data_IF_179649173113
#
_entry.id   IF_179649173113
#
_cell.length_a   1.000
_cell.length_b   1.000
_cell.length_c   1.000
_cell.angle_alpha   90.00
_cell.angle_beta   90.00
_cell.angle_gamma   90.00
#
_symmetry.space_group_name_H-M   'P 1'
#
loop_
_entity.id
_entity.type
_entity.pdbx_description
1 polymer ?
#
# COMPACT_ATOMS: atom_id res chain seq x y z
N UNK A 1 -18.88 5.81 -22.31
CA UNK A 1 -19.17 5.68 -20.68
C UNK A 1 -18.21 5.21 -20.16
N UNK A 2 -17.23 6.14 -19.05
CA UNK A 2 -16.02 5.31 -18.58
C UNK A 2 -16.40 5.30 -17.17
N UNK A 3 -16.68 3.96 -17.01
CA UNK A 3 -16.83 3.45 -15.28
C UNK A 3 -16.62 3.43 -14.22
N UNK A 4 -14.91 4.02 -14.45
CA UNK A 4 -14.26 4.33 -13.55
C UNK A 4 -13.49 5.64 -13.97
N UNK A 5 -13.72 6.42 -12.91
CA UNK A 5 -13.30 7.98 -13.24
C UNK A 5 -11.80 8.00 -13.55
N UNK A 6 -10.90 8.17 -14.23
CA UNK A 6 -9.56 8.94 -14.44
C UNK A 6 -9.37 9.68 -13.49
N UNK A 7 -7.90 9.78 -12.62
CA UNK A 7 -7.34 10.42 -11.71
C UNK A 7 -7.18 12.04 -12.42
N UNK A 8 -6.95 12.01 -13.39
CA UNK A 8 -7.02 13.70 -14.59
C UNK A 8 -8.39 14.28 -14.17
N UNK A 9 -9.37 13.56 -14.42
CA UNK A 9 -10.79 14.22 -14.71
C UNK A 9 -11.21 14.20 -13.49
N UNK A 10 -10.40 13.52 -12.10
CA UNK A 10 -11.40 13.74 -10.51
C UNK A 10 -10.67 14.86 -10.36
N UNK A 11 -9.09 15.33 -10.64
CA UNK A 11 -8.40 16.22 -10.23
C UNK A 11 -8.79 17.81 -11.21
N UNK A 12 -8.89 17.50 -11.27
CA UNK A 12 -9.24 18.93 -13.06
C UNK A 12 -8.15 19.17 -13.40
N UNK A 13 -7.34 18.89 -13.67
CA UNK A 13 -5.92 18.97 -14.06
C UNK A 13 -5.69 18.27 -15.46
N UNK A 14 -4.38 19.05 -16.48
CA UNK A 14 -4.45 18.57 -17.56
C UNK A 14 -3.06 17.13 -17.47
N UNK A 15 -3.39 16.36 -18.44
CA UNK A 15 -2.16 15.32 -18.32
C UNK A 15 -0.96 15.52 -17.86
N UNK A 16 -0.31 16.88 -18.22
CA UNK A 16 0.65 17.31 -18.54
C UNK A 16 1.29 18.00 -17.28
N UNK A 17 0.22 18.22 -16.09
CA UNK A 17 -0.12 18.76 -14.64
C UNK A 17 -0.12 18.06 -13.60
N UNK A 18 -0.27 16.25 -13.87
CA UNK A 18 -0.29 15.11 -12.88
C UNK A 18 0.67 15.41 -11.84
N UNK A 19 0.11 15.20 -10.74
CA UNK A 19 1.26 15.37 -9.75
C UNK A 19 1.95 14.42 -9.13
N UNK A 20 3.35 14.32 -8.76
CA UNK A 20 3.99 13.07 -8.65
C UNK A 20 3.04 12.56 -6.98
N UNK A 21 3.02 11.18 -6.66
CA UNK A 21 2.65 10.78 -5.78
C UNK A 21 3.55 10.48 -5.07
N UNK A 22 3.67 9.82 -3.33
CA UNK A 22 4.10 9.70 -2.83
C UNK A 22 3.49 9.31 -1.56
N UNK A 23 4.02 8.42 -0.73
CA UNK A 23 3.80 7.48 0.25
C UNK A 23 5.14 8.21 1.51
N UNK A 24 4.54 8.91 2.50
CA UNK A 24 5.23 9.30 3.92
C UNK A 24 5.13 8.51 5.09
N UNK A 25 6.13 6.83 5.65
CA UNK A 25 5.49 6.33 6.32
C UNK A 25 6.01 7.13 7.71
N UNK A 26 5.15 7.17 8.78
CA UNK A 26 5.10 7.81 10.05
C UNK A 26 6.13 7.62 10.63
N UNK A 27 6.53 6.30 10.81
CA UNK A 27 7.24 5.98 11.56
C UNK A 27 8.28 5.81 11.65
N UNK A 28 9.09 5.45 10.24
CA UNK A 28 10.68 5.59 9.52
C UNK A 28 11.34 6.69 8.57
N UNK A 29 9.89 7.76 8.80
CA UNK A 29 10.34 8.79 7.66
C UNK A 29 10.68 8.78 6.13
N UNK A 30 10.67 7.40 5.99
CA UNK A 30 10.62 6.57 4.39
C UNK A 30 9.17 7.54 3.92
N UNK A 31 10.28 8.09 2.58
CA UNK A 31 9.87 8.89 1.36
C UNK A 31 9.73 7.67 0.47
N UNK A 32 8.76 6.97 -0.28
CA UNK A 32 8.60 5.99 -1.24
C UNK A 32 7.26 6.66 -2.31
N UNK A 33 8.11 6.66 -3.62
CA UNK A 33 7.32 7.19 -4.90
C UNK A 33 6.76 6.24 -5.22
N UNK A 34 5.35 6.75 -5.80
CA UNK A 34 4.61 5.49 -6.22
C UNK A 34 5.42 5.62 -7.93
N UNK A 35 5.43 3.95 -8.38
CA UNK A 35 6.36 3.09 -9.10
C UNK A 35 5.77 3.32 -10.81
N UNK A 36 4.42 3.62 -10.87
CA UNK A 36 4.38 3.66 -12.23
C UNK A 36 3.58 4.88 -12.70
N UNK A 37 4.13 5.38 -13.70
CA UNK A 37 4.16 6.86 -14.52
C UNK A 37 3.25 7.17 -14.78
N UNK A 38 2.23 8.08 -14.42
CA UNK A 38 1.33 8.79 -14.56
C UNK A 38 0.69 9.24 -15.95
N UNK A 39 1.77 8.88 -16.69
CA UNK A 39 1.96 9.42 -18.29
C UNK A 39 0.49 8.51 -18.87
N UNK A 40 0.41 7.87 -18.92
CA UNK A 40 -0.60 6.44 -18.80
C UNK A 40 -1.80 7.19 -17.79
N UNK A 41 -3.04 7.73 -17.86
CA UNK A 41 -4.12 7.76 -17.22
C UNK A 41 -4.89 7.35 -17.76
N UNK A 42 -4.95 6.42 -18.71
CA UNK A 42 -6.12 5.18 -18.79
C UNK A 42 -5.46 4.16 -17.60
N UNK A 43 -4.62 4.25 -16.85
CA UNK A 43 -4.17 2.92 -16.55
C UNK A 43 -3.47 2.99 -14.76
N UNK A 44 -4.30 4.66 -14.82
CA UNK A 44 -4.08 5.08 -13.13
C UNK A 44 -5.40 5.56 -12.73
N UNK A 45 -6.25 4.67 -11.93
CA UNK A 45 -7.29 5.43 -11.11
C UNK A 45 -6.85 5.72 -9.34
N UNK A 46 -7.98 6.76 -8.46
CA UNK A 46 -7.42 6.99 -7.40
C UNK A 46 -7.40 6.11 -6.45
N UNK A 47 -8.43 4.94 -6.71
CA UNK A 47 -8.17 3.69 -5.84
C UNK A 47 -7.09 2.66 -6.05
N UNK A 48 -6.49 2.46 -7.21
CA UNK A 48 -5.16 2.07 -7.34
C UNK A 48 -4.19 2.67 -6.63
N UNK A 49 -3.90 3.83 -6.72
CA UNK A 49 -2.94 4.89 -5.99
C UNK A 49 -3.14 5.08 -4.20
N UNK A 50 -4.24 4.49 -4.03
CA UNK A 50 -4.78 4.49 -2.53
C UNK A 50 -4.96 2.99 -2.12
N UNK A 51 -5.03 1.91 -2.97
CA UNK A 51 -4.31 0.31 -2.59
C UNK A 51 -2.85 0.54 -2.35
N UNK A 52 -1.97 1.27 -3.33
CA UNK A 52 -0.66 1.22 -3.27
C UNK A 52 0.02 1.59 -1.88
N UNK A 53 -0.92 2.99 -1.60
CA UNK A 53 0.17 3.81 -0.63
C UNK A 53 -0.43 2.66 0.56
N UNK A 54 -1.46 2.07 0.69
CA UNK A 54 -1.69 1.49 1.66
C UNK A 54 -1.19 -0.24 2.01
N UNK A 55 -0.79 -0.73 0.91
CA UNK A 55 0.13 -1.68 0.48
C UNK A 55 1.28 -1.56 0.87
N UNK A 56 1.70 -0.20 0.53
CA UNK A 56 3.47 0.27 1.00
C UNK A 56 3.81 0.41 2.45
N UNK A 57 2.68 0.89 2.91
CA UNK A 57 2.67 1.47 4.48
C UNK A 57 3.00 0.20 5.44
N UNK A 58 1.64 -0.87 5.01
CA UNK A 58 1.33 -2.75 5.73
C UNK A 58 3.09 -2.87 5.12
N UNK A 59 3.55 -2.81 4.15
CA UNK A 59 4.83 -4.07 4.19
C UNK A 59 5.84 -2.96 4.87
N UNK A 60 6.18 -1.81 5.36
CA UNK A 60 7.03 -1.61 6.32
C UNK A 60 6.50 -1.45 7.26
N UNK A 61 5.22 -1.12 8.00
CA UNK A 61 5.15 -1.81 9.44
C UNK A 61 4.81 -3.44 9.58
N UNK A 62 4.83 -4.10 8.67
CA UNK A 62 5.49 -5.76 8.89
C UNK A 62 6.46 -6.25 9.25
N UNK A 63 7.10 -5.61 8.39
CA UNK A 63 8.86 -6.04 8.65
C UNK A 63 9.19 -5.05 9.96
N UNK A 64 8.79 -4.12 10.10
CA UNK A 64 8.83 -3.40 11.50
C UNK A 64 8.62 -4.09 12.49
N UNK A 65 7.55 -4.59 12.58
CA UNK A 65 7.35 -5.51 14.09
C UNK A 65 7.71 -6.64 14.08
N UNK A 66 8.45 -7.60 12.96
CA UNK A 66 8.71 -8.65 12.50
C UNK A 66 10.26 -8.31 13.51
N UNK A 67 11.08 -7.17 12.85
CA UNK A 67 12.37 -6.77 13.40
C UNK A 67 11.73 -6.78 14.67
N UNK A 68 11.12 -6.03 15.14
CA UNK A 68 11.08 -5.49 16.77
C UNK A 68 10.50 -6.84 17.52
N UNK A 69 10.12 -8.00 17.45
CA UNK A 69 9.70 -9.02 17.96
C UNK A 69 10.62 -9.68 18.01
N UNK A 70 11.67 -9.78 17.12
CA UNK A 70 12.51 -11.14 17.01
C UNK A 70 13.79 -10.05 17.77
N UNK A 71 13.77 -8.74 17.97
CA UNK A 71 14.57 -7.99 18.94
C UNK A 71 14.51 -8.24 20.44
N UNK A 72 13.40 -8.16 20.33
CA UNK A 72 12.59 -8.15 22.47
C UNK A 72 12.59 -9.74 22.62
N UNK A 73 12.29 -10.70 21.97
CA UNK A 73 12.61 -11.98 22.12
C UNK A 73 14.73 -12.22 22.54
N UNK A 74 15.20 -11.73 21.69
CA UNK A 74 16.08 -12.23 21.81
C UNK A 74 17.22 -11.66 22.81
N UNK A 75 16.54 -10.38 22.99
CA UNK A 75 17.14 -9.43 24.55
C UNK A 75 16.25 -10.33 25.58
N UNK A 76 15.16 -11.00 24.94
CA UNK A 76 15.02 -11.38 26.70
C UNK A 76 15.20 -12.68 27.19
N UNK A 77 15.66 -13.84 25.83
CA UNK A 77 16.67 -15.32 25.55
C UNK A 77 17.77 -14.85 26.55
N UNK A 78 18.40 -13.65 26.28
CA UNK A 78 20.40 -13.17 26.75
C UNK A 78 20.05 -12.66 28.08
N UNK A 79 19.27 -12.30 28.57
CA UNK A 79 19.02 -12.03 30.22
C UNK A 79 17.56 -11.36 30.39
N UNK A 80 16.53 -13.26 30.82
CA UNK A 80 15.31 -12.23 31.02
C UNK A 80 15.42 -11.81 32.75
N UNK A 81 16.12 -11.65 33.57
CA UNK A 81 16.31 -10.77 34.72
C UNK A 81 16.44 -9.01 34.47
N UNK A 82 17.24 -8.48 33.51
CA UNK A 82 17.11 -7.56 32.90
C UNK A 82 15.96 -7.33 32.03
N UNK A 83 15.10 -8.00 31.58
CA UNK A 83 13.87 -7.62 30.58
C UNK A 83 13.06 -6.60 31.33
N UNK A 84 12.57 -5.52 30.29
CA UNK A 84 11.85 -5.11 31.89
C UNK A 84 9.60 -5.26 31.21
N UNK A 85 9.26 -5.09 32.58
CA UNK A 85 7.55 -4.98 32.29
C UNK A 85 7.30 -4.08 30.75
N UNK A 86 8.10 -2.87 30.76
CA UNK A 86 7.99 -2.07 29.48
C UNK A 86 7.63 -2.63 28.07
N UNK A 87 8.83 -3.77 28.08
CA UNK A 87 9.54 -4.85 27.14
C UNK A 87 8.72 -5.81 26.85
N UNK A 88 8.50 -6.19 27.89
CA UNK A 88 7.16 -7.31 27.82
C UNK A 88 5.32 -6.94 27.36
N UNK A 89 5.18 -5.49 28.11
CA UNK A 89 4.22 -5.12 27.31
C UNK A 89 4.48 -4.61 25.93
N UNK A 90 5.38 -4.20 25.19
CA UNK A 90 5.66 -4.08 24.32
C UNK A 90 5.53 -5.57 23.35
N UNK A 91 6.22 -6.38 23.78
CA UNK A 91 6.55 -7.32 23.02
C UNK A 91 4.80 -8.01 22.72
N UNK A 92 4.27 -8.32 23.91
CA UNK A 92 2.86 -8.14 23.72
C UNK A 92 2.30 -7.94 22.80
N UNK A 93 2.02 -6.43 22.70
CA UNK A 93 1.16 -5.58 22.14
C UNK A 93 1.54 -6.03 20.45
N UNK A 94 2.96 -5.73 19.84
CA UNK A 94 2.87 -5.97 18.60
C UNK A 94 3.01 -7.12 18.14
N UNK A 95 3.30 -8.77 18.88
CA UNK A 95 2.46 -9.80 18.78
C UNK A 95 1.28 -9.83 18.54
N UNK A 96 0.58 -9.09 19.11
CA UNK A 96 -1.12 -8.87 19.10
C UNK A 96 -1.80 -8.18 17.66
N UNK A 97 -1.01 -7.33 17.32
CA UNK A 97 -0.84 -6.12 16.32
C UNK A 97 -0.68 -7.12 15.08
N UNK A 98 0.53 -7.96 14.91
CA UNK A 98 1.16 -8.21 13.66
C UNK A 98 0.08 -8.97 12.62
N UNK A 99 -0.42 -9.92 13.54
CA UNK A 99 -1.41 -10.85 12.42
C UNK A 99 -2.83 -10.04 11.82
N UNK A 100 -3.21 -9.00 12.29
CA UNK A 100 -4.05 -8.14 11.94
C UNK A 100 -3.46 -7.30 10.82
N UNK A 101 -2.52 -6.78 10.80
CA UNK A 101 -1.64 -5.66 9.42
C UNK A 101 -1.39 -7.42 8.17
N UNK A 102 -0.83 -8.42 8.96
CA UNK A 102 -0.64 -9.29 7.82
C UNK A 102 -1.89 -9.86 6.82
N UNK A 103 -3.27 -10.16 7.65
CA UNK A 103 -4.39 -10.16 7.21
C UNK A 103 -4.95 -9.01 6.20
N UNK A 104 -4.68 -7.40 6.92
CA UNK A 104 -4.93 -6.54 6.11
C UNK A 104 -4.11 -6.57 4.76
N UNK A 105 -3.04 -6.37 5.10
CA UNK A 105 -1.75 -6.33 3.51
C UNK A 105 -2.00 -7.20 2.98
N UNK A 106 -3.12 -8.66 3.32
CA UNK A 106 -3.04 -9.69 1.84
C UNK A 106 -4.36 -8.94 1.68
N UNK A 107 -5.78 -8.77 2.03
CA UNK A 107 -6.88 -8.22 1.83
C UNK A 107 -6.55 -7.37 0.37
N UNK A 108 -5.60 -6.19 1.07
CA UNK A 108 -4.88 -5.15 0.41
C UNK A 108 -4.45 -5.18 -1.15
N UNK A 109 -3.67 -6.39 -1.16
CA UNK A 109 -3.17 -7.13 -2.20
C UNK A 109 -3.82 -7.43 -3.36
N UNK A 110 -4.86 -8.53 -2.54
CA UNK A 110 -6.25 -9.27 -3.23
C UNK A 110 -6.93 -7.95 -3.95
N UNK A 111 -7.17 -6.74 -3.07
CA UNK A 111 -8.10 -6.00 -4.07
C UNK A 111 -6.89 -5.08 -5.26
N UNK A 112 -5.89 -4.86 -5.19
CA UNK A 112 -5.02 -4.07 -5.87
C UNK A 112 -5.27 -4.60 -6.85
N UNK A 113 -4.96 -5.98 -7.20
CA UNK A 113 -5.08 -7.21 -8.06
C UNK A 113 -6.01 -6.99 -9.07
N UNK A 114 -7.08 -6.85 -8.12
CA UNK A 114 -8.54 -7.13 -8.64
C UNK A 114 -8.62 -6.03 -9.26
N UNK A 115 -8.38 -4.69 -9.07
CA UNK A 115 -8.69 -3.45 -9.89
C UNK A 115 -7.57 -3.06 -10.58
N UNK A 116 -6.41 -3.52 -10.74
CA UNK A 116 -5.25 -3.60 -12.23
C UNK A 116 -6.30 -4.10 -12.95
N UNK A 117 -6.66 -5.69 -12.87
CA UNK A 117 -7.51 -6.66 -13.48
C UNK A 117 -8.77 -5.84 -14.60
N UNK A 118 -9.29 -5.12 -13.71
CA UNK A 118 -11.17 -4.61 -13.94
C UNK A 118 -10.52 -3.18 -14.81
N UNK A 119 -9.06 -2.19 -14.15
CA UNK A 119 -8.91 -1.78 -15.82
C UNK A 119 -8.65 -1.89 -16.65
N UNK A 120 -7.70 -3.34 -16.61
CA UNK A 120 -6.99 -3.77 -17.72
C UNK A 120 -8.22 -3.82 -19.12
N UNK A 121 -9.42 -4.89 -18.18
CA UNK A 121 -10.49 -5.20 -18.90
C UNK A 121 -11.01 -4.07 -19.47
N UNK A 122 -11.68 -3.18 -19.20
CA UNK A 122 -12.35 -1.96 -19.13
C UNK A 122 -11.50 -1.45 -20.60
N UNK A 123 -10.39 -1.18 -20.18
CA UNK A 123 -9.57 -0.97 -21.27
C UNK A 123 -9.46 -1.20 -22.83
N UNK A 124 -9.68 -2.87 -22.60
CA UNK A 124 -9.33 -3.19 -24.24
C UNK A 124 -10.72 -3.16 -24.65
N UNK A 125 -11.82 -3.25 -23.38
CA UNK A 125 -13.61 -3.09 -23.90
C UNK A 125 -13.13 -1.37 -24.86
N UNK A 126 -13.05 -0.27 -24.07
CA UNK A 126 -13.25 1.09 -24.82
C UNK A 126 -12.61 1.01 -25.87
N UNK A 127 -11.22 0.77 -25.95
CA UNK A 127 -10.58 0.27 -27.71
C UNK A 127 -11.24 -0.41 -28.71
N UNK A 128 -11.59 -1.76 -27.90
CA UNK A 128 -12.60 -2.06 -29.19
C UNK A 128 -14.08 -1.33 -29.74
N UNK A 129 -14.16 -0.54 -28.56
CA UNK A 129 -15.48 0.42 -29.04
C UNK A 129 -15.51 1.61 -30.00
N UNK A 130 -13.79 2.02 -29.79
CA UNK A 130 -13.77 3.34 -30.55
C UNK A 130 -13.27 2.80 -32.03
N UNK A 131 -12.80 1.37 -32.03
CA UNK A 131 -12.40 1.04 -33.47
C UNK A 131 -13.78 0.56 -34.34
N UNK A 132 -14.80 0.53 -33.86
CA UNK A 132 -16.32 0.29 -34.76
C UNK A 132 -17.01 1.25 -35.04
N UNK A 133 -16.71 2.61 -34.62
CA UNK A 133 -16.97 4.11 -35.20
C UNK A 133 -15.96 4.80 -36.00
#
# INVERSE_FOLDING_TARGET
MQLVPQLSTLMDVKKEEMPNFFVLHPMTDQLVPYPHSLEDHKNVSPELVLLWARRTVLYLETEQFEAEIKDLEEKKAADAGAFTEEQESRLKQVKEILPAAEEEKKVVIEKHAEMEKLIAEKNEFSEAVDKLQ
#
